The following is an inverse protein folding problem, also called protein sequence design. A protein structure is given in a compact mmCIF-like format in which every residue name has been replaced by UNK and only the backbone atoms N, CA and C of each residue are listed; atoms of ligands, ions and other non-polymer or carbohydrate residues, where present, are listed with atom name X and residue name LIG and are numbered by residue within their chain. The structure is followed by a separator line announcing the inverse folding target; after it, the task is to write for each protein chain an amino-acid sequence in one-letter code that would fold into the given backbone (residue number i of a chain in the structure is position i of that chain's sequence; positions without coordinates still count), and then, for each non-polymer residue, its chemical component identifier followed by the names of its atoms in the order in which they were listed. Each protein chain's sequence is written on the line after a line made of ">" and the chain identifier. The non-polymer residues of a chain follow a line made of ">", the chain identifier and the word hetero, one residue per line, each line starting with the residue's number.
data_IF_389113138680
#
_entry.id   IF_389113138680
#
_cell.length_a   1.000
_cell.length_b   1.000
_cell.length_c   1.000
_cell.angle_alpha   90.00
_cell.angle_beta   90.00
_cell.angle_gamma   90.00
#
_symmetry.space_group_name_H-M   'P 1'
#
loop_
_entity.id
_entity.type
_entity.pdbx_description
1 polymer ?
#
# COMPACT_ATOMS: atom_id res chain seq x y z
N UNK A 1 -21.81 -1.63 7.85
CA UNK A 1 -21.24 -2.27 6.28
C UNK A 1 -20.75 -1.13 5.60
N UNK A 2 -19.52 -0.79 5.24
CA UNK A 2 -19.09 0.40 4.51
C UNK A 2 -19.77 0.72 3.54
N UNK A 3 -19.81 1.79 3.59
CA UNK A 3 -20.80 2.82 2.76
C UNK A 3 -20.20 2.81 1.35
N UNK A 4 -19.06 2.43 1.10
CA UNK A 4 -18.22 2.86 -0.08
C UNK A 4 -18.22 1.63 -1.17
N UNK A 5 -18.47 1.76 -2.32
CA UNK A 5 -18.69 1.32 -3.62
C UNK A 5 -17.91 1.33 -4.57
N UNK A 6 -17.55 0.72 -5.58
CA UNK A 6 -16.86 1.07 -7.35
C UNK A 6 -15.25 0.83 -7.36
N UNK A 7 -14.63 0.54 -7.82
CA UNK A 7 -13.02 0.30 -7.48
C UNK A 7 -12.26 1.49 -7.69
N UNK A 8 -13.04 2.77 -7.91
CA UNK A 8 -11.88 3.75 -7.72
C UNK A 8 -12.19 4.11 -6.92
N UNK A 9 -10.96 4.99 -5.88
CA UNK A 9 -11.16 5.61 -4.77
C UNK A 9 -11.89 7.45 -4.64
N UNK A 10 -12.74 7.39 -3.81
CA UNK A 10 -13.46 8.48 -3.79
C UNK A 10 -12.79 9.27 -2.76
N UNK A 11 -13.04 10.83 -3.24
CA UNK A 11 -12.39 11.65 -1.92
C UNK A 11 -12.45 11.63 -0.32
N UNK A 12 -14.26 11.20 -0.46
CA UNK A 12 -14.79 10.95 1.05
C UNK A 12 -14.13 9.47 1.79
N UNK A 13 -13.77 8.68 0.22
CA UNK A 13 -13.77 7.27 0.99
C UNK A 13 -11.96 8.10 1.59
N UNK A 14 -10.91 8.02 0.50
CA UNK A 14 -9.89 8.50 1.33
C UNK A 14 -9.43 9.53 2.93
N UNK A 15 -10.53 9.98 2.78
CA UNK A 15 -10.70 10.93 4.37
C UNK A 15 -11.28 10.18 5.08
N UNK A 16 -12.03 9.19 4.54
CA UNK A 16 -12.63 8.25 5.83
C UNK A 16 -11.38 7.23 6.56
N UNK A 17 -10.81 6.84 5.48
CA UNK A 17 -9.92 5.68 5.47
C UNK A 17 -8.25 6.17 6.47
N UNK A 18 -7.56 7.14 5.69
CA UNK A 18 -6.82 8.00 6.45
C UNK A 18 -7.28 8.08 8.13
N UNK A 19 -8.77 8.44 8.34
CA UNK A 19 -8.77 8.79 9.71
C UNK A 19 -9.14 7.55 10.23
N UNK A 20 -9.37 6.48 9.77
CA UNK A 20 -9.04 5.26 10.76
C UNK A 20 -8.07 4.56 10.66
N UNK A 21 -6.71 4.99 9.91
CA UNK A 21 -5.82 4.96 9.62
C UNK A 21 -5.08 5.38 11.58
N UNK A 22 -5.28 6.79 11.26
CA UNK A 22 -4.60 7.36 12.43
C UNK A 22 -5.73 7.17 14.04
N UNK A 23 -7.31 7.80 13.82
CA UNK A 23 -7.72 6.66 15.30
C UNK A 23 -7.64 5.73 15.27
N UNK A 24 -7.91 4.64 14.75
CA UNK A 24 -8.19 3.46 15.28
C UNK A 24 -6.74 2.11 15.28
N UNK A 25 -6.10 2.78 14.42
CA UNK A 25 -5.09 1.42 13.89
C UNK A 25 -3.59 1.89 14.73
N UNK A 26 -3.21 3.56 14.78
CA UNK A 26 -2.10 4.02 15.53
C UNK A 26 -2.90 4.14 17.20
N UNK A 27 -3.50 5.30 17.27
CA UNK A 27 -4.06 5.21 18.44
C UNK A 27 -4.58 4.27 19.72
N UNK A 28 -5.44 3.92 18.78
CA UNK A 28 -6.61 2.81 19.99
C UNK A 28 -6.03 1.20 19.87
N UNK A 29 -5.61 0.80 18.60
CA UNK A 29 -5.24 -0.36 18.87
C UNK A 29 -3.77 -0.63 18.66
N UNK A 30 -3.17 0.54 17.85
CA UNK A 30 -1.75 0.43 18.52
C UNK A 30 -0.90 -0.95 17.86
N UNK A 31 -1.58 -1.37 16.10
CA UNK A 31 -1.04 -2.28 15.37
C UNK A 31 -0.59 -2.28 14.00
N UNK A 32 -0.26 -0.98 14.28
CA UNK A 32 0.37 -0.52 13.44
C UNK A 32 2.38 -0.93 13.20
N UNK A 33 3.04 -1.63 12.11
CA UNK A 33 4.46 -1.12 12.32
C UNK A 33 4.81 0.37 12.30
N UNK A 34 4.97 0.91 13.34
CA UNK A 34 5.32 2.21 13.25
C UNK A 34 6.48 2.66 12.99
N UNK A 35 7.36 1.65 11.78
CA UNK A 35 8.58 1.64 11.39
C UNK A 35 8.36 1.89 9.83
N UNK A 36 6.64 1.89 9.74
CA UNK A 36 6.09 2.03 8.21
C UNK A 36 5.72 3.38 8.51
N UNK A 37 5.14 3.64 9.02
CA UNK A 37 4.47 4.58 9.28
C UNK A 37 4.98 6.22 8.51
N UNK A 38 6.37 6.36 8.49
CA UNK A 38 6.53 7.52 7.81
C UNK A 38 6.51 7.35 6.32
N UNK A 39 6.39 6.08 5.68
CA UNK A 39 6.29 5.66 3.95
C UNK A 39 5.11 6.42 3.97
N UNK A 40 4.01 5.77 5.17
CA UNK A 40 2.70 5.76 4.80
C UNK A 40 2.02 6.83 5.21
N UNK A 41 2.41 7.92 5.74
CA UNK A 41 2.23 9.08 5.58
C UNK A 41 3.10 10.28 4.03
N UNK A 42 3.67 9.72 3.96
CA UNK A 42 4.50 10.11 1.96
C UNK A 42 3.37 9.79 1.04
N UNK A 43 3.30 8.09 1.18
CA UNK A 43 2.45 7.50 0.35
C UNK A 43 1.02 8.54 0.23
N UNK A 44 0.39 8.86 1.14
CA UNK A 44 -1.03 9.18 1.97
C UNK A 44 -1.24 10.85 1.13
N UNK A 45 0.23 11.46 1.70
CA UNK A 45 -0.08 12.55 0.87
C UNK A 45 -0.48 12.82 -0.39
N UNK A 46 -0.10 11.55 -1.17
CA UNK A 46 -0.90 11.76 -3.04
C UNK A 46 -2.05 11.52 -3.01
N UNK A 47 -2.72 12.28 -4.00
CA UNK A 47 -3.94 13.07 -3.90
C UNK A 47 -4.73 11.66 -4.41
N UNK A 48 -4.22 10.61 -5.18
CA UNK A 48 -5.12 9.74 -5.74
C UNK A 48 -5.15 8.81 -5.10
N UNK A 49 -4.12 8.32 -3.64
CA UNK A 49 -3.82 7.47 -2.89
C UNK A 49 -4.20 7.35 -1.82
N UNK A 50 -4.54 6.28 -1.49
CA UNK A 50 -4.72 5.71 0.51
C UNK A 50 -4.27 4.24 0.15
N UNK A 51 -3.91 4.41 1.66
CA UNK A 51 -2.95 3.17 2.20
C UNK A 51 -4.07 2.71 3.54
N UNK A 52 -4.09 1.39 3.39
CA UNK A 52 -5.14 0.77 4.67
C UNK A 52 -4.07 -0.39 5.77
N UNK A 53 -3.58 -0.65 4.92
CA UNK A 53 -2.93 -1.77 6.25
C UNK A 53 -1.33 -1.66 5.56
N UNK A 54 -0.81 -2.31 6.52
CA UNK A 54 1.10 -2.45 6.03
C UNK A 54 1.75 -3.37 7.16
N UNK A 55 3.14 -3.75 6.76
CA UNK A 55 3.44 -4.78 7.71
C UNK A 55 4.79 -4.92 7.27
N UNK A 56 5.68 -4.84 8.22
CA UNK A 56 6.84 -4.76 7.80
C UNK A 56 7.85 -6.00 7.50
N UNK A 57 7.10 -7.45 7.46
CA UNK A 57 7.42 -8.56 7.57
C UNK A 57 8.78 -9.04 8.44
N UNK A 58 8.31 -8.95 9.67
CA UNK A 58 8.99 -9.44 10.87
C UNK A 58 8.73 -9.88 12.07
N UNK A 59 6.98 -10.79 11.80
CA UNK A 59 6.57 -11.69 12.63
C UNK A 59 6.51 -12.86 13.09
N UNK A 60 7.31 -13.41 12.41
CA UNK A 60 7.72 -14.94 12.59
C UNK A 60 8.69 -15.11 11.58
N UNK A 61 9.51 -16.35 12.06
CA UNK A 61 10.78 -16.97 11.26
C UNK A 61 10.55 -17.21 9.70
N UNK A 62 9.60 -17.67 9.95
CA UNK A 62 8.94 -17.95 8.26
C UNK A 62 8.32 -16.98 7.27
N UNK A 63 7.69 -15.68 7.94
CA UNK A 63 6.89 -14.51 7.43
C UNK A 63 8.05 -13.57 7.07
N UNK A 64 8.78 -13.50 5.90
CA UNK A 64 9.41 -13.20 5.35
C UNK A 64 9.09 -12.25 4.53
N UNK A 65 7.66 -11.33 4.33
CA UNK A 65 7.05 -10.69 3.33
C UNK A 65 6.75 -9.31 4.08
N UNK A 66 7.12 -8.32 3.97
CA UNK A 66 6.89 -6.82 4.17
C UNK A 66 5.56 -7.05 3.07
N UNK A 67 5.06 -6.19 3.42
CA UNK A 67 3.50 -5.53 2.39
C UNK A 67 3.19 -4.44 2.73
N UNK A 68 2.53 -3.56 1.99
CA UNK A 68 1.15 -2.69 2.21
C UNK A 68 0.30 -3.25 1.00
N UNK A 69 -0.64 -1.96 1.60
CA UNK A 69 -1.73 -2.30 0.33
C UNK A 69 -2.33 -0.67 -0.01
N UNK A 70 -2.97 -0.53 -0.98
CA UNK A 70 -3.83 0.64 -1.26
C UNK A 70 -5.02 1.01 -2.18
N UNK A 71 -5.62 1.95 -2.07
CA UNK A 71 -6.37 2.51 -2.70
C UNK A 71 -5.90 3.15 -3.88
N UNK A 72 -6.75 3.59 -4.93
CA UNK A 72 -6.04 4.51 -5.84
C UNK A 72 -7.22 5.26 -6.61
N UNK A 73 -7.39 6.32 -6.54
CA UNK A 73 -8.75 6.93 -8.03
C UNK A 73 -8.41 7.06 -9.42
N UNK A 74 -7.19 6.65 -9.66
CA UNK A 74 -6.82 6.40 -10.94
C UNK A 74 -6.90 5.08 -11.47
N UNK A 75 -7.77 5.14 -12.87
CA UNK A 75 -8.41 3.45 -13.63
C UNK A 75 -6.64 2.26 -13.34
N UNK A 76 -7.31 1.10 -13.54
CA UNK A 76 -5.84 0.09 -13.25
C UNK A 76 -5.23 0.11 -13.99
N UNK A 77 -5.71 0.22 -15.41
CA UNK A 77 -4.32 0.39 -16.57
C UNK A 77 -3.23 1.75 -16.09
N UNK A 78 -4.13 2.42 -15.28
CA UNK A 78 -3.02 3.61 -14.92
C UNK A 78 -1.75 3.28 -13.79
N UNK A 79 -2.75 2.72 -12.58
CA UNK A 79 -2.08 2.20 -11.30
C UNK A 79 -0.72 0.83 -12.04
N UNK A 80 -1.42 0.38 -12.76
CA UNK A 80 -0.62 -0.88 -13.67
C UNK A 80 0.37 -0.51 -14.12
N UNK A 81 0.42 0.77 -15.17
CA UNK A 81 1.84 1.06 -15.97
C UNK A 81 2.70 1.98 -15.52
N UNK A 82 2.43 2.80 -14.18
CA UNK A 82 2.82 3.82 -13.73
C UNK A 82 3.55 3.56 -12.71
N UNK A 83 3.03 2.74 -11.60
CA UNK A 83 3.15 2.41 -10.53
C UNK A 83 3.93 0.90 -10.60
N UNK A 84 2.57 -0.34 -10.35
CA UNK A 84 2.96 -1.72 -10.62
C UNK A 84 4.25 -2.00 -11.26
N UNK A 85 3.96 -2.05 -12.68
CA UNK A 85 4.73 -1.98 -13.59
C UNK A 85 6.78 -1.70 -13.40
N UNK A 86 6.66 -0.11 -13.36
CA UNK A 86 8.10 0.16 -12.95
C UNK A 86 9.02 -0.55 -11.83
N UNK A 87 8.03 -0.92 -10.62
CA UNK A 87 8.09 -1.58 -9.60
C UNK A 87 8.79 -2.83 -9.60
N UNK A 88 8.26 -3.86 -10.43
CA UNK A 88 8.30 -4.95 -10.47
C UNK A 88 9.41 -5.30 -11.64
N UNK A 89 9.51 -4.22 -12.27
CA UNK A 89 10.59 -4.43 -13.44
C UNK A 89 11.81 -4.21 -12.69
N UNK A 90 12.20 -2.89 -11.64
CA UNK A 90 13.37 -2.57 -10.08
C UNK A 90 13.90 -3.43 -10.26
N UNK A 91 13.07 -4.76 -9.12
CA UNK A 91 13.16 -5.39 -7.93
C UNK A 91 12.28 -6.26 -8.30
N UNK A 92 13.26 -7.36 -7.91
CA UNK A 92 13.32 -8.83 -8.29
C UNK A 92 12.57 -9.25 -6.36
N UNK A 93 11.58 -10.08 -6.62
CA UNK A 93 10.88 -10.40 -5.27
C UNK A 93 9.32 -9.91 -4.81
N UNK A 94 8.66 -9.03 -5.73
CA UNK A 94 7.57 -8.37 -5.99
C UNK A 94 6.63 -9.28 -6.10
N UNK A 95 5.54 -9.41 -5.85
CA UNK A 95 4.59 -9.94 -5.55
C UNK A 95 2.97 -8.83 -5.19
N UNK A 96 1.95 -8.75 -6.53
CA UNK A 96 1.34 -8.45 -6.32
C UNK A 96 -0.12 -9.01 -6.22
N UNK A 97 -0.34 -8.61 -5.32
CA UNK A 97 -1.83 -9.18 -4.76
C UNK A 97 -3.43 -7.92 -5.02
N UNK A 98 -4.42 -8.51 -5.47
CA UNK A 98 -5.75 -7.78 -5.62
C UNK A 98 -6.42 -8.34 -4.73
N UNK A 99 -7.42 -7.60 -4.17
CA UNK A 99 -8.56 -7.66 -3.26
C UNK A 99 -9.66 -7.31 -3.38
N UNK A 100 -10.69 -7.58 -3.25
CA UNK A 100 -11.61 -6.49 -3.51
C UNK A 100 -12.81 -6.91 -4.68
N UNK A 101 -12.44 -7.13 -5.51
CA UNK A 101 -12.38 -7.47 -6.97
C UNK A 101 -14.09 -7.94 -7.07
N UNK A 102 -14.47 -8.79 -5.55
CA UNK A 102 -15.95 -9.04 -5.83
C UNK A 102 -16.86 -8.55 -5.38
N UNK A 103 -16.21 -7.25 -4.85
CA UNK A 103 -17.29 -6.51 -3.95
C UNK A 103 -17.31 -4.89 -4.48
N UNK A 104 -16.23 -4.66 -6.21
CA UNK A 104 -16.28 -3.71 -6.42
C UNK A 104 -15.74 -2.64 -5.21
N UNK A 105 -14.20 -3.20 -4.70
CA UNK A 105 -13.37 -2.20 -3.85
C UNK A 105 -11.84 -2.84 -3.94
N UNK A 106 -11.70 -2.60 -5.39
CA UNK A 106 -10.58 -2.84 -5.74
C UNK A 106 -9.27 -2.27 -4.61
N UNK A 107 -8.24 -3.23 -4.64
CA UNK A 107 -7.21 -2.68 -3.34
C UNK A 107 -6.15 -3.47 -4.19
N UNK A 108 -5.12 -3.10 -4.14
CA UNK A 108 -3.50 -3.54 -5.03
C UNK A 108 -2.71 -3.82 -3.38
N UNK A 109 -2.14 -4.85 -3.03
CA UNK A 109 -1.21 -5.64 -2.26
C UNK A 109 -0.12 -5.62 -2.67
N UNK A 110 1.17 -4.95 -2.08
CA UNK A 110 2.65 -4.78 -2.68
C UNK A 110 3.42 -5.74 -1.48
N UNK A 111 3.33 -6.61 -1.87
CA UNK A 111 4.45 -8.25 -0.86
C UNK A 111 6.03 -7.98 -1.54
N UNK A 112 6.45 -7.74 -0.42
CA UNK A 112 8.14 -7.65 -0.60
C UNK A 112 8.68 -8.61 0.01
N UNK A 113 9.63 -9.15 -1.02
CA UNK A 113 10.28 -10.33 -0.14
C UNK A 113 11.89 -10.26 0.18
N UNK A 114 12.39 -9.22 0.98
CA UNK A 114 13.64 -8.73 0.80
C UNK A 114 14.65 -10.03 1.08
N UNK A 115 14.64 -11.12 2.26
CA UNK A 115 15.02 -11.85 2.11
C UNK A 115 15.62 -12.83 1.03
N UNK A 116 15.27 -13.00 0.52
CA UNK A 116 15.24 -13.83 -0.86
C UNK A 116 15.88 -13.17 -1.89
N UNK A 117 16.17 -12.25 -1.95
CA UNK A 117 16.61 -10.82 -3.04
C UNK A 117 17.46 -10.19 -2.65
N UNK A 118 18.06 -10.34 -1.44
CA UNK A 118 19.17 -9.07 -0.84
C UNK A 118 19.25 -7.56 -0.90
N UNK A 119 18.03 -7.35 -0.42
CA UNK A 119 17.95 -6.01 -0.56
C UNK A 119 16.74 -5.79 0.79
N UNK A 120 16.72 -4.70 1.18
CA UNK A 120 15.83 -3.81 2.58
C UNK A 120 14.19 -3.33 2.11
N UNK A 121 13.27 -3.98 3.17
CA UNK A 121 11.89 -3.75 3.04
C UNK A 121 11.52 -2.38 2.28
N UNK A 122 12.27 -1.35 2.66
CA UNK A 122 11.69 0.26 2.44
C UNK A 122 12.58 0.18 0.71
N UNK A 123 13.43 -0.17 0.28
CA UNK A 123 14.03 0.49 -0.79
C UNK A 123 12.87 0.17 -1.58
N UNK A 124 12.06 -1.07 -1.97
CA UNK A 124 11.08 -0.61 -2.95
C UNK A 124 9.80 0.08 -2.69
N UNK A 125 9.46 0.74 -1.46
CA UNK A 125 8.77 1.34 -0.78
C UNK A 125 9.07 2.67 -0.81
N UNK A 126 10.71 3.18 -0.86
CA UNK A 126 10.90 4.37 -1.50
C UNK A 126 11.01 4.69 -2.79
N UNK A 127 11.05 3.46 -3.77
CA UNK A 127 11.04 3.61 -4.82
C UNK A 127 9.64 3.83 -5.78
N UNK A 128 8.64 3.24 -5.07
CA UNK A 128 7.06 3.23 -5.18
C UNK A 128 6.67 4.89 -4.84
N UNK A 129 7.18 5.63 -3.58
CA UNK A 129 7.06 7.01 -3.19
C UNK A 129 8.14 7.70 -4.26
N UNK A 130 8.75 7.68 -5.11
CA UNK A 130 9.48 8.33 -5.61
C UNK A 130 8.74 8.20 -7.69
N UNK A 131 8.22 7.25 -7.65
CA UNK A 131 7.44 7.58 -8.56
C UNK A 131 5.99 8.23 -7.81
N UNK A 132 5.43 8.30 -7.20
CA UNK A 132 4.35 9.71 -6.94
C UNK A 132 4.68 10.42 -7.25
N UNK A 133 6.20 11.40 -6.10
CA UNK A 133 6.69 12.41 -6.21
C UNK A 133 6.82 13.01 -7.53
N UNK A 134 7.15 12.36 -8.67
CA UNK A 134 7.77 12.50 -9.88
C UNK A 134 5.82 12.81 -11.08
N UNK A 135 4.82 12.83 -10.34
CA UNK A 135 3.76 12.51 -11.29
C UNK A 135 3.26 14.09 -10.85
#
# INVERSE_FOLDING_TARGET
>A
MENFTGNLLTQEEKDYRLRELYELNIKVWKDLDMEFLPYLERINDSPFICTTQCCVGNHKPDDDGAHFDFRCSKPPEWVIDNLLKPLVEKFSGIHISLYGLHCDMLRYCIWIHPKEYGYQWWEPVEYFISLLEDM
#
